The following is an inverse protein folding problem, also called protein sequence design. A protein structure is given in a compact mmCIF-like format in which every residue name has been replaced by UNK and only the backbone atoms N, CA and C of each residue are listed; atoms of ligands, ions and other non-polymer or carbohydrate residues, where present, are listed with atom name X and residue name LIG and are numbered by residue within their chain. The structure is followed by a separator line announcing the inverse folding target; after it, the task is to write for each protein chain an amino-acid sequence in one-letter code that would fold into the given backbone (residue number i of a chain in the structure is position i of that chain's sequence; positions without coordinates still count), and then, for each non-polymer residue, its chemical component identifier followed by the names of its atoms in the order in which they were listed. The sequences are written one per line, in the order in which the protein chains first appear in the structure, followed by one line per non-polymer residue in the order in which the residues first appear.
data_IF_240857596538
#
_entry.id   IF_240857596538
#
_cell.length_a   1.000
_cell.length_b   1.000
_cell.length_c   1.000
_cell.angle_alpha   90.00
_cell.angle_beta   90.00
_cell.angle_gamma   90.00
#
_symmetry.space_group_name_H-M   'P 1'
#
loop_
_entity.id
_entity.type
_entity.pdbx_description
1 polymer ?
#
# COMPACT_ATOMS: atom_id res chain seq x y z
N UNK A 1 -4.66 20.23 -4.10
CA UNK A 1 -4.41 19.14 -4.06
C UNK A 1 -5.09 18.22 -3.58
N UNK A 2 -5.13 17.33 -4.37
CA UNK A 2 -5.91 15.40 -3.86
C UNK A 2 -4.76 14.70 -3.16
N UNK A 3 -5.14 13.97 -2.33
CA UNK A 3 -4.62 13.23 -1.04
C UNK A 3 -4.92 11.61 -0.79
N UNK A 4 -5.07 10.51 -0.83
CA UNK A 4 -5.25 9.68 -0.49
C UNK A 4 -4.98 8.74 0.37
N UNK A 5 -5.67 8.23 1.40
CA UNK A 5 -4.30 7.65 2.21
C UNK A 5 -5.47 5.29 2.68
N UNK A 6 -4.66 4.88 2.41
CA UNK A 6 -5.03 3.53 3.12
C UNK A 6 -3.92 2.91 3.79
N UNK A 7 -4.49 1.97 5.12
CA UNK A 7 -3.64 1.12 5.65
C UNK A 7 -3.69 -0.17 5.17
N UNK A 8 -2.97 -0.80 4.49
CA UNK A 8 -2.82 -2.37 4.67
C UNK A 8 -2.82 -3.60 5.69
N UNK A 9 -3.15 -3.83 5.48
CA UNK A 9 -2.98 -5.01 7.20
C UNK A 9 -2.66 -6.50 6.62
N UNK A 10 -1.81 -6.83 7.44
CA UNK A 10 -1.18 -8.19 7.06
C UNK A 10 -0.95 -9.08 8.04
N UNK A 11 -1.41 -10.21 7.37
CA UNK A 11 -0.97 -11.66 9.20
C UNK A 11 -0.15 -12.51 8.08
N UNK A 12 1.04 -12.54 9.01
CA UNK A 12 1.63 -13.52 8.07
C UNK A 12 2.18 -14.84 8.85
N UNK A 13 1.76 -15.73 8.92
CA UNK A 13 2.06 -17.16 9.54
C UNK A 13 3.20 -17.26 10.04
N UNK A 14 4.28 -17.14 9.38
CA UNK A 14 5.56 -17.35 9.81
C UNK A 14 6.15 -15.95 10.19
N UNK A 15 7.34 -16.75 11.15
CA UNK A 15 8.15 -14.85 11.16
C UNK A 15 8.95 -14.38 9.87
N UNK A 16 9.13 -14.77 8.64
CA UNK A 16 9.34 -14.48 7.75
C UNK A 16 8.20 -15.18 6.83
N UNK A 17 8.31 -13.77 5.66
CA UNK A 17 7.18 -14.13 4.78
C UNK A 17 7.30 -12.96 3.33
N UNK A 18 7.29 -13.47 1.96
CA UNK A 18 7.07 -12.37 1.24
C UNK A 18 5.48 -12.10 0.61
N UNK A 19 5.16 -10.98 0.75
CA UNK A 19 3.47 -10.40 0.21
C UNK A 19 4.01 -9.24 -1.23
N UNK A 20 3.66 -10.21 -2.31
CA UNK A 20 2.95 -9.29 -3.78
C UNK A 20 1.74 -8.27 -3.01
N UNK A 21 1.92 -6.79 -3.10
CA UNK A 21 1.19 -5.52 -2.65
C UNK A 21 0.59 -5.21 -3.98
N UNK A 22 1.55 -5.15 -4.99
CA UNK A 22 1.01 -4.56 -6.27
C UNK A 22 -0.15 -4.21 -6.97
N UNK A 23 -1.19 -5.71 -6.92
CA UNK A 23 -2.82 -5.14 -7.04
C UNK A 23 -3.72 -4.58 -5.95
N UNK A 24 -3.07 -4.46 -4.51
CA UNK A 24 -3.52 -3.31 -3.52
C UNK A 24 -3.07 -1.85 -4.22
N UNK A 25 -1.98 -2.17 -3.80
CA UNK A 25 -1.63 -0.38 -4.67
C UNK A 25 -2.04 -0.02 -5.65
N UNK A 26 -2.35 -0.55 -6.90
CA UNK A 26 -3.14 -0.09 -8.55
C UNK A 26 -4.60 -0.10 -7.76
N UNK A 27 -5.26 -0.53 -7.06
CA UNK A 27 -6.75 -0.17 -6.32
C UNK A 27 -6.89 0.76 -5.39
N UNK A 28 -5.92 1.11 -4.68
CA UNK A 28 -5.45 2.27 -4.22
C UNK A 28 -5.35 3.60 -5.01
N UNK A 29 -4.30 3.07 -6.37
CA UNK A 29 -4.02 4.37 -7.44
C UNK A 29 -5.34 4.50 -7.93
N UNK A 30 -6.31 3.86 -8.19
CA UNK A 30 -7.46 4.03 -9.17
C UNK A 30 -8.59 4.29 -8.11
N UNK A 31 -8.88 4.15 -6.91
CA UNK A 31 -9.42 4.88 -5.88
C UNK A 31 -9.30 5.95 -5.83
N UNK A 32 -7.94 6.57 -6.05
CA UNK A 32 -7.49 7.78 -5.50
C UNK A 32 -8.03 9.03 -6.35
N UNK A 33 -8.05 8.50 -7.65
CA UNK A 33 -8.39 9.18 -8.63
C UNK A 33 -7.38 10.66 -9.06
N UNK A 34 -5.99 10.12 -8.44
CA UNK A 34 -5.14 10.95 -8.92
C UNK A 34 -4.51 10.24 -10.20
N UNK A 35 -4.48 11.68 -11.33
CA UNK A 35 -3.59 11.33 -12.70
C UNK A 35 -2.51 11.47 -12.78
N UNK A 36 -1.23 12.07 -11.85
CA UNK A 36 -0.46 12.84 -12.09
C UNK A 36 -0.19 13.23 -10.52
N UNK A 37 1.09 12.56 -10.09
CA UNK A 37 1.36 12.91 -8.99
C UNK A 37 2.72 11.63 -8.47
N UNK A 38 2.69 11.86 -6.90
CA UNK A 38 3.56 10.55 -6.30
C UNK A 38 3.15 9.54 -5.48
N UNK A 39 3.17 8.08 -5.39
CA UNK A 39 2.90 7.64 -3.88
C UNK A 39 4.05 7.20 -3.28
N UNK A 40 3.71 7.17 -1.84
CA UNK A 40 4.18 6.54 -0.46
C UNK A 40 3.99 5.58 -0.21
N UNK A 41 4.95 4.49 -0.18
CA UNK A 41 4.52 3.22 0.75
C UNK A 41 5.40 2.83 1.43
N UNK A 42 5.00 2.53 2.50
CA UNK A 42 6.13 1.99 3.50
C UNK A 42 5.46 1.04 5.20
N UNK A 43 6.36 0.06 5.45
CA UNK A 43 5.67 -0.25 6.46
C UNK A 43 5.63 0.34 7.48
N UNK A 44 4.37 0.70 8.52
CA UNK A 44 4.59 0.98 9.62
C UNK A 44 4.92 -0.13 10.81
N UNK A 45 5.43 -0.77 10.31
CA UNK A 45 6.63 -1.81 11.72
C UNK A 45 7.52 -1.94 11.69
N UNK A 46 8.80 -2.01 12.27
CA UNK A 46 9.82 -1.85 12.33
C UNK A 46 10.40 -3.15 11.93
N UNK A 47 10.02 -4.10 11.81
CA UNK A 47 10.15 -5.43 11.68
C UNK A 47 9.20 -6.51 10.80
#
# INVERSE_FOLDING_TARGET
MKSYRKELWFNVPARQGFVNITPQVEECLRLSGVTEGLVLVNAMHIT
#
